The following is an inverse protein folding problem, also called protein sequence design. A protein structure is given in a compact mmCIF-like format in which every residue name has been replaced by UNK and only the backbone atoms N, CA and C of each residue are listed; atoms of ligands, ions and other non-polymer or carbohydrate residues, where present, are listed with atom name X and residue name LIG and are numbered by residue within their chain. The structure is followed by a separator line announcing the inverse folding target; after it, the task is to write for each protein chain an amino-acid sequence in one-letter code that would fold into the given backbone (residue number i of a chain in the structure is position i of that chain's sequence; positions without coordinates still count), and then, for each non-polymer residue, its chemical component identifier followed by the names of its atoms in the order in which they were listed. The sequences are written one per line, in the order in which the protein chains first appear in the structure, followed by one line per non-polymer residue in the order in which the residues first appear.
data_IF_338206941832
#
_entry.id   IF_338206941832
#
_cell.length_a   1.000
_cell.length_b   1.000
_cell.length_c   1.000
_cell.angle_alpha   90.00
_cell.angle_beta   90.00
_cell.angle_gamma   90.00
#
_symmetry.space_group_name_H-M   'P 1'
#
loop_
_entity.id
_entity.type
_entity.pdbx_description
1 polymer ?
#
# COMPACT_ATOMS: atom_id res chain seq x y z
N UNK A 1 33.81 -27.97 62.57
CA UNK A 1 32.64 -27.55 62.36
C UNK A 1 32.18 -25.85 61.59
N UNK A 2 32.80 -26.42 60.23
CA UNK A 2 31.68 -26.13 59.28
C UNK A 2 30.19 -25.14 59.68
N UNK A 3 30.33 -24.39 58.88
CA UNK A 3 29.30 -23.24 58.64
C UNK A 3 30.02 -21.94 57.96
N UNK A 4 30.00 -21.06 57.41
CA UNK A 4 28.82 -21.69 55.88
C UNK A 4 29.31 -20.66 55.16
N UNK A 5 29.01 -21.13 53.58
CA UNK A 5 30.07 -20.64 52.54
C UNK A 5 28.83 -20.02 51.63
N UNK A 6 28.19 -19.09 51.89
CA UNK A 6 27.06 -18.39 50.81
C UNK A 6 27.13 -17.71 50.12
N UNK A 7 27.60 -18.61 48.93
CA UNK A 7 26.96 -18.54 47.20
C UNK A 7 27.28 -17.00 46.98
N UNK A 8 27.59 -16.46 46.22
CA UNK A 8 27.72 -15.11 45.33
C UNK A 8 27.35 -15.90 44.04
N UNK A 9 26.52 -16.28 43.28
CA UNK A 9 25.69 -16.34 42.00
C UNK A 9 24.99 -14.95 41.93
N UNK A 10 25.78 -13.93 41.43
CA UNK A 10 25.16 -12.81 40.71
C UNK A 10 24.71 -13.37 39.22
N UNK A 11 23.48 -13.72 39.21
CA UNK A 11 22.77 -13.82 38.01
C UNK A 11 23.17 -13.12 36.50
N UNK A 12 23.80 -13.12 35.66
CA UNK A 12 24.27 -13.12 34.55
C UNK A 12 23.16 -13.08 33.58
N UNK A 13 22.00 -12.09 33.60
CA UNK A 13 20.74 -12.70 33.16
C UNK A 13 21.17 -11.45 31.92
N UNK A 14 21.48 -12.53 30.75
CA UNK A 14 22.11 -11.78 29.12
C UNK A 14 20.52 -11.24 29.22
N UNK A 15 20.72 -10.29 28.49
CA UNK A 15 19.60 -9.64 28.19
C UNK A 15 19.63 -9.91 26.66
N UNK A 16 18.61 -10.94 26.29
CA UNK A 16 18.32 -11.35 25.68
C UNK A 16 17.13 -10.41 25.08
N UNK A 17 17.14 -9.00 25.02
CA UNK A 17 16.29 -8.46 24.55
C UNK A 17 15.82 -9.04 22.74
N UNK A 18 14.54 -9.22 23.09
CA UNK A 18 14.16 -9.67 21.43
C UNK A 18 13.97 -8.87 20.84
N UNK A 19 14.90 -9.19 19.61
CA UNK A 19 14.99 -8.21 18.22
C UNK A 19 13.79 -8.30 17.99
N UNK A 20 13.28 -7.04 17.62
CA UNK A 20 12.13 -6.47 17.18
C UNK A 20 12.21 -7.41 15.54
N UNK A 21 11.58 -8.17 15.50
CA UNK A 21 11.22 -8.80 13.90
C UNK A 21 10.99 -7.45 13.19
N UNK A 22 11.22 -6.40 12.55
CA UNK A 22 10.51 -5.65 11.62
C UNK A 22 9.82 -6.69 10.68
N UNK A 23 8.86 -6.15 10.33
CA UNK A 23 8.06 -7.43 9.10
C UNK A 23 8.55 -6.57 7.95
N UNK A 24 9.08 -7.53 7.29
CA UNK A 24 9.33 -6.64 5.92
C UNK A 24 7.94 -7.14 5.04
N UNK A 25 7.60 -5.90 4.60
CA UNK A 25 6.24 -5.89 3.93
C UNK A 25 5.54 -4.16 2.99
N UNK A 26 4.73 -4.34 2.85
CA UNK A 26 3.92 -3.26 2.15
C UNK A 26 2.58 -2.50 3.18
N UNK A 27 2.52 -1.31 2.94
CA UNK A 27 1.52 -1.15 3.99
C UNK A 27 0.24 0.01 3.04
N UNK A 28 -0.60 -0.11 3.20
CA UNK A 28 -1.52 1.12 2.92
C UNK A 28 -2.21 1.89 3.79
N UNK A 29 -2.66 3.25 3.93
CA UNK A 29 -2.78 3.61 5.44
C UNK A 29 -3.31 5.36 4.30
N UNK A 30 -4.60 5.37 5.22
CA UNK A 30 -5.33 6.94 5.03
C UNK A 30 -4.98 7.69 5.61
N UNK A 31 -4.66 9.11 5.81
CA UNK A 31 -4.35 10.21 5.90
C UNK A 31 -2.47 10.38 6.71
N UNK A 32 -2.01 8.87 6.84
CA UNK A 32 -0.90 8.74 7.12
C UNK A 32 -0.51 7.33 6.99
N UNK A 33 0.92 6.86 6.69
CA UNK A 33 1.36 5.58 6.27
C UNK A 33 0.80 4.75 7.83
N UNK A 34 1.18 3.56 7.53
CA UNK A 34 0.63 2.95 9.28
C UNK A 34 1.04 2.74 10.09
N UNK A 35 2.71 2.96 9.94
CA UNK A 35 3.48 3.53 11.34
C UNK A 35 3.37 4.31 11.59
N UNK A 36 2.96 5.28 10.92
CA UNK A 36 2.69 6.66 11.32
C UNK A 36 1.16 7.42 12.34
N UNK A 37 0.60 5.71 11.94
CA UNK A 37 -1.16 6.23 12.92
C UNK A 37 -2.20 6.57 11.61
N UNK A 38 -1.81 5.89 10.45
CA UNK A 38 -2.71 5.91 9.39
C UNK A 38 -3.97 4.86 9.69
N UNK A 39 -4.87 5.65 9.31
CA UNK A 39 -6.41 4.61 9.51
C UNK A 39 -6.59 3.56 8.46
N UNK A 40 -6.84 2.39 8.87
CA UNK A 40 -6.84 1.22 7.50
C UNK A 40 -8.53 1.88 6.95
N UNK A 41 -9.14 2.19 7.42
CA UNK A 41 -10.58 2.74 6.68
C UNK A 41 -11.25 3.99 6.56
N UNK A 42 -11.73 4.97 5.58
CA UNK A 42 -11.94 5.58 5.49
C UNK A 42 -13.59 5.73 5.67
N UNK A 43 -14.63 6.70 6.31
CA UNK A 43 -15.35 7.19 6.33
C UNK A 43 -16.10 8.60 5.50
N UNK A 44 -16.68 8.40 4.36
CA UNK A 44 -16.72 9.94 4.02
C UNK A 44 -18.20 10.27 4.13
N UNK A 45 -18.73 10.96 4.61
CA UNK A 45 -20.39 11.68 4.22
C UNK A 45 -20.93 11.63 2.76
N UNK A 46 -19.82 11.65 1.51
CA UNK A 46 -20.12 12.06 0.19
C UNK A 46 -20.85 13.43 0.04
N UNK A 47 -20.66 14.15 0.93
CA UNK A 47 -21.88 15.69 0.57
C UNK A 47 -21.48 16.30 0.30
N UNK A 48 -20.37 16.43 -0.09
CA UNK A 48 -19.58 17.59 -0.70
C UNK A 48 -18.47 17.58 -2.30
N UNK A 49 -18.28 18.37 -3.10
CA UNK A 49 -17.51 18.38 -4.17
C UNK A 49 -16.13 18.99 -3.35
N UNK A 50 -16.00 19.28 -2.37
CA UNK A 50 -14.83 20.28 -1.70
C UNK A 50 -14.01 19.16 -0.87
N UNK A 51 -13.04 18.73 -0.87
CA UNK A 51 -11.96 17.84 0.04
C UNK A 51 -11.57 17.02 -0.86
N UNK A 52 -10.87 16.43 0.00
CA UNK A 52 -9.65 15.18 -0.45
C UNK A 52 -9.82 14.12 0.61
N UNK A 53 -9.41 13.09 -0.02
CA UNK A 53 -9.04 11.70 0.99
C UNK A 53 -7.47 11.25 0.45
N UNK A 54 -6.25 11.51 1.21
CA UNK A 54 -5.26 10.56 0.85
C UNK A 54 -4.81 9.57 1.48
N UNK A 55 -4.14 8.90 0.71
CA UNK A 55 -3.52 7.11 0.93
C UNK A 55 -2.45 7.20 0.87
N UNK A 56 -1.59 6.70 1.67
CA UNK A 56 -0.40 6.66 1.54
C UNK A 56 0.22 5.38 1.01
N UNK A 57 0.93 4.83 0.73
CA UNK A 57 1.95 3.42 0.42
C UNK A 57 2.64 3.79 0.96
N UNK A 58 3.11 2.59 1.42
CA UNK A 58 4.55 2.63 2.19
C UNK A 58 5.17 1.55 1.98
N UNK A 59 6.56 1.20 2.46
CA UNK A 59 7.15 0.11 2.75
C UNK A 59 8.22 -0.32 3.43
N UNK A 60 8.52 -1.30 4.41
CA UNK A 60 9.31 -1.75 5.10
C UNK A 60 10.14 -2.56 4.39
N UNK A 61 11.45 -2.16 3.71
CA UNK A 61 12.31 -3.05 2.74
C UNK A 61 13.34 -4.21 3.43
N UNK A 62 13.63 -5.27 3.08
CA UNK A 62 14.41 -6.14 3.48
C UNK A 62 15.71 -5.67 3.21
N UNK A 63 16.79 -6.56 3.98
CA UNK A 63 17.87 -5.99 4.32
C UNK A 63 19.04 -5.73 3.34
N UNK A 64 19.46 -5.17 2.59
CA UNK A 64 20.98 -5.44 1.88
C UNK A 64 20.42 -4.42 0.58
N UNK A 65 19.74 -3.92 0.81
CA UNK A 65 19.24 -2.50 -0.19
C UNK A 65 19.93 -1.23 -0.05
N UNK A 66 20.81 -1.29 -1.01
CA UNK A 66 22.50 -0.37 -1.02
C UNK A 66 22.24 1.21 -1.69
N UNK A 67 21.28 1.09 -2.97
CA UNK A 67 21.38 1.73 -3.74
C UNK A 67 20.20 2.02 -4.56
N UNK A 68 19.06 2.14 -3.56
CA UNK A 68 17.46 2.06 -4.32
C UNK A 68 17.22 4.00 -5.42
N UNK A 69 16.85 3.18 -6.35
CA UNK A 69 16.34 4.93 -7.04
C UNK A 69 15.00 4.65 -7.55
N UNK A 70 14.21 3.80 -7.43
CA UNK A 70 12.73 3.72 -7.95
C UNK A 70 11.85 2.81 -6.98
N UNK A 71 10.56 3.22 -7.18
CA UNK A 71 9.74 2.68 -6.65
C UNK A 71 8.76 2.60 -7.75
N UNK A 72 8.58 1.09 -7.98
CA UNK A 72 6.91 0.75 -8.62
C UNK A 72 5.97 0.17 -7.78
N UNK A 73 5.07 1.04 -7.82
CA UNK A 73 4.09 0.58 -6.73
C UNK A 73 2.68 0.12 -7.49
N UNK A 74 1.99 -1.20 -7.10
CA UNK A 74 1.03 -1.88 -7.69
C UNK A 74 -0.44 -1.71 -6.85
N UNK A 75 -1.10 -0.80 -6.99
CA UNK A 75 -2.59 -0.70 -6.19
C UNK A 75 -3.30 -1.37 -7.12
N UNK A 76 -4.08 -2.80 -6.21
CA UNK A 76 -5.66 -2.72 -7.17
C UNK A 76 -6.60 -2.20 -6.02
N UNK A 77 -7.60 -1.81 -7.05
CA UNK A 77 -9.34 -1.08 -6.37
C UNK A 77 -10.43 -2.34 -6.64
N UNK A 78 -11.43 -2.46 -5.93
CA UNK A 78 -12.29 -3.16 -5.95
C UNK A 78 -13.48 -2.44 -5.49
N UNK A 79 -14.78 -2.51 -6.27
CA UNK A 79 -15.75 -2.02 -5.97
C UNK A 79 -16.77 -3.33 -5.39
N UNK A 80 -17.58 -2.56 -4.96
CA UNK A 80 -19.00 -3.28 -4.58
C UNK A 80 -19.91 -3.62 -5.75
N UNK A 81 -20.03 -2.57 -6.74
CA UNK A 81 -20.67 -2.77 -7.67
C UNK A 81 -19.75 -3.77 -8.71
N UNK A 82 -20.17 -4.52 -9.41
CA UNK A 82 -20.38 -5.76 -10.36
C UNK A 82 -19.91 -5.02 -11.60
N UNK A 83 -20.16 -3.95 -12.18
CA UNK A 83 -19.98 -2.81 -13.64
C UNK A 83 -18.45 -2.13 -13.28
N UNK A 84 -18.43 -1.92 -11.66
CA UNK A 84 -17.38 -0.72 -11.35
C UNK A 84 -18.37 0.56 -11.12
N UNK A 85 -17.90 0.78 -10.04
CA UNK A 85 -19.08 2.11 -9.15
C UNK A 85 -18.13 3.52 -10.09
N UNK A 86 -18.87 4.06 -10.62
CA UNK A 86 -18.68 5.41 -11.18
C UNK A 86 -17.62 6.21 -10.32
N UNK A 87 -17.93 6.45 -9.24
CA UNK A 87 -16.90 7.62 -8.56
C UNK A 87 -15.39 6.91 -8.40
N UNK A 88 -15.35 5.93 -8.19
CA UNK A 88 -14.21 5.22 -8.28
C UNK A 88 -13.31 5.39 -9.59
N UNK A 89 -14.29 5.43 -10.51
CA UNK A 89 -13.48 5.96 -11.93
C UNK A 89 -12.50 7.58 -12.08
N UNK A 90 -11.58 7.35 -11.51
CA UNK A 90 -10.77 8.61 -10.87
C UNK A 90 -10.06 9.12 -11.99
N UNK A 91 -9.49 8.44 -12.73
CA UNK A 91 -8.42 8.82 -13.92
C UNK A 91 -8.41 7.75 -15.37
N UNK A 92 -8.98 8.50 -16.46
CA UNK A 92 -8.65 8.38 -17.90
C UNK A 92 -9.98 8.86 -18.52
N UNK A 93 -9.92 8.73 -19.81
CA UNK A 93 -10.82 9.64 -20.70
C UNK A 93 -12.13 9.38 -20.79
N UNK A 94 -12.88 9.96 -21.11
CA UNK A 94 -14.47 9.83 -21.21
C UNK A 94 -15.30 9.06 -19.61
N UNK A 95 -14.30 9.02 -18.74
CA UNK A 95 -14.91 8.90 -17.28
C UNK A 95 -15.52 9.84 -16.55
N UNK A 96 -16.60 9.24 -15.42
CA UNK A 96 -17.42 10.69 -14.75
C UNK A 96 -16.53 11.51 -14.15
N UNK A 97 -15.02 11.10 -13.45
CA UNK A 97 -14.20 12.39 -12.76
C UNK A 97 -12.55 11.65 -13.10
N UNK A 98 -12.30 12.96 -13.27
CA UNK A 98 -10.54 12.93 -13.34
C UNK A 98 -10.27 13.67 -11.67
N UNK A 99 -10.25 12.58 -10.43
CA UNK A 99 -9.84 12.94 -9.28
C UNK A 99 -8.33 11.86 -8.52
N UNK A 100 -7.71 11.84 -9.52
CA UNK A 100 -6.83 11.32 -8.60
C UNK A 100 -5.40 12.41 -9.19
N UNK A 101 -4.91 12.46 -8.09
CA UNK A 101 -3.59 13.15 -8.12
C UNK A 101 -2.86 12.41 -7.67
N UNK A 102 -1.58 12.22 -7.79
CA UNK A 102 -0.23 11.30 -7.21
C UNK A 102 1.07 12.00 -6.99
N UNK A 103 1.93 11.74 -5.80
CA UNK A 103 2.76 12.47 -5.24
C UNK A 103 3.65 11.34 -4.60
N UNK A 104 5.19 11.64 -5.02
CA UNK A 104 6.57 11.05 -4.58
C UNK A 104 6.90 11.75 -3.44
N UNK A 105 7.07 12.75 -3.38
CA UNK A 105 7.51 14.15 -2.58
C UNK A 105 6.61 13.67 -0.98
N UNK A 106 7.16 13.53 -0.24
CA UNK A 106 7.05 13.48 0.94
C UNK A 106 7.51 13.87 2.19
N UNK A 107 7.94 15.53 1.84
CA UNK A 107 9.00 16.06 2.55
C UNK A 107 7.90 16.78 3.61
N UNK A 108 8.37 16.93 4.74
CA UNK A 108 7.50 17.40 5.67
C UNK A 108 6.64 16.35 6.63
N UNK A 109 6.49 15.29 5.99
CA UNK A 109 5.21 14.32 6.45
C UNK A 109 6.00 13.37 7.96
N UNK A 110 5.21 14.07 8.76
CA UNK A 110 5.98 13.02 10.13
C UNK A 110 6.03 11.48 10.37
N UNK A 111 4.89 10.88 9.42
CA UNK A 111 4.73 9.18 10.20
C UNK A 111 5.82 8.49 9.82
N UNK A 112 6.05 8.22 8.37
CA UNK A 112 7.32 7.21 7.49
C UNK A 112 8.42 8.38 7.22
N UNK A 113 9.33 8.06 7.01
CA UNK A 113 10.80 8.12 6.31
C UNK A 113 10.42 8.70 5.18
N UNK A 114 10.59 10.07 4.54
CA UNK A 114 10.71 10.07 2.82
C UNK A 114 12.03 9.90 2.18
N UNK A 115 12.04 8.63 1.64
CA UNK A 115 13.65 7.78 1.35
C UNK A 115 13.96 8.82 0.21
N UNK A 116 12.89 9.35 -0.84
CA UNK A 116 13.54 10.16 -2.01
C UNK A 116 13.89 11.47 -1.45
N UNK A 117 13.32 12.43 0.05
CA UNK A 117 14.12 13.34 0.64
C UNK A 117 13.58 14.84 -0.30
N UNK A 118 12.28 14.76 -0.86
CA UNK A 118 11.54 15.23 -1.75
C UNK A 118 12.51 15.56 -2.69
N UNK A 119 13.45 14.47 -3.33
CA UNK A 119 13.81 14.43 -4.54
C UNK A 119 13.18 14.01 -5.75
N UNK A 120 12.22 12.88 -5.64
CA UNK A 120 11.33 12.22 -6.47
C UNK A 120 10.80 13.17 -7.98
N UNK A 121 11.73 12.78 -8.74
CA UNK A 121 11.08 12.69 -10.45
C UNK A 121 9.46 12.96 -10.22
N UNK A 122 9.10 12.95 -11.70
CA UNK A 122 7.64 13.13 -12.25
C UNK A 122 7.43 11.73 -12.65
N UNK A 123 6.49 11.47 -11.27
CA UNK A 123 5.71 10.07 -11.77
C UNK A 123 5.37 9.68 -12.71
N UNK A 124 5.16 8.79 -13.44
CA UNK A 124 4.35 8.22 -14.36
C UNK A 124 3.18 7.49 -13.48
N UNK A 125 2.23 7.05 -13.74
CA UNK A 125 0.75 6.87 -12.95
C UNK A 125 -0.35 6.40 -14.33
N UNK A 126 -0.69 5.02 -14.19
CA UNK A 126 -1.58 4.29 -15.16
C UNK A 126 -2.99 3.78 -14.37
N UNK A 127 -4.07 3.74 -14.97
CA UNK A 127 -5.16 3.41 -14.01
C UNK A 127 -6.04 2.44 -15.34
N UNK A 128 -6.04 1.35 -14.95
CA UNK A 128 -6.69 0.04 -15.63
C UNK A 128 -7.99 -0.41 -15.18
N UNK A 129 -9.28 0.23 -15.47
CA UNK A 129 -10.44 -0.40 -15.46
C UNK A 129 -10.86 -2.03 -15.80
N UNK A 130 -11.79 -3.21 -15.51
CA UNK A 130 -11.01 -4.45 -16.39
C UNK A 130 -10.27 -5.22 -15.72
N UNK A 131 -9.10 -4.76 -14.74
CA UNK A 131 -7.97 -5.34 -14.36
C UNK A 131 -8.14 -7.01 -14.25
N UNK A 132 -7.26 -8.19 -15.02
CA UNK A 132 -7.42 -9.05 -14.68
C UNK A 132 -8.85 -10.00 -15.49
N UNK A 133 -9.69 -8.97 -16.11
CA UNK A 133 -10.62 -9.55 -17.15
C UNK A 133 -11.77 -9.13 -15.71
N UNK A 134 -11.62 -8.19 -14.82
CA UNK A 134 -12.64 -8.56 -13.96
C UNK A 134 -13.18 -7.27 -14.02
N UNK A 135 -14.47 -6.79 -14.30
CA UNK A 135 -15.54 -5.40 -14.10
C UNK A 135 -15.19 -4.81 -13.23
N UNK A 136 -15.63 -5.32 -11.77
CA UNK A 136 -15.77 -4.43 -10.52
C UNK A 136 -13.93 -4.18 -9.87
N UNK A 137 -13.26 -4.02 -10.89
CA UNK A 137 -11.53 -3.86 -10.81
C UNK A 137 -10.68 -2.99 -11.16
N UNK A 138 -10.02 -2.30 -10.97
CA UNK A 138 -9.16 -1.67 -11.58
C UNK A 138 -8.14 -1.34 -11.23
N UNK A 139 -6.54 -1.91 -11.97
CA UNK A 139 -5.50 -0.99 -11.25
C UNK A 139 -4.66 0.06 -11.11
N UNK A 140 -4.32 0.50 -10.43
CA UNK A 140 -2.96 1.60 -10.68
C UNK A 140 -1.81 1.07 -10.39
N UNK A 141 -1.29 1.52 -11.29
CA UNK A 141 0.64 1.04 -11.29
C UNK A 141 1.41 2.59 -11.58
N UNK A 142 2.13 2.45 -10.34
CA UNK A 142 2.69 4.36 -10.04
C UNK A 142 4.42 3.95 -10.30
N UNK A 143 5.03 4.72 -10.98
CA UNK A 143 6.44 4.69 -10.45
C UNK A 143 7.16 5.93 -10.64
N UNK A 144 7.82 6.35 -9.59
CA UNK A 144 8.72 7.22 -9.39
C UNK A 144 10.40 7.50 -9.65
N UNK A 145 11.51 7.90 -9.91
CA UNK A 145 12.60 7.63 -9.87
C UNK A 145 13.19 9.06 -9.35
N UNK A 146 14.68 8.43 -8.80
CA UNK A 146 14.92 9.44 -8.31
C UNK A 146 16.64 9.64 -9.30
N UNK A 147 17.72 10.69 -8.83
CA UNK A 147 18.75 10.40 -9.97
C UNK A 147 19.53 9.47 -8.72
N UNK A 148 20.56 8.79 -9.51
CA UNK A 148 21.22 7.68 -9.53
C UNK A 148 22.54 8.08 -8.54
N UNK A 149 22.58 9.22 -8.52
CA UNK A 149 24.02 10.47 -7.58
C UNK A 149 23.63 10.52 -5.99
N UNK A 150 22.26 10.25 -5.96
CA UNK A 150 21.28 10.47 -4.83
C UNK A 150 21.11 9.35 -3.70
N UNK A 151 21.36 8.37 -4.46
CA UNK A 151 20.30 7.06 -3.60
C UNK A 151 21.56 7.00 -2.36
N UNK A 152 20.67 5.97 -1.63
CA UNK A 152 21.32 5.63 -0.14
C UNK A 152 21.02 4.25 0.10
N UNK A 153 21.62 3.84 0.85
CA UNK A 153 20.98 2.31 1.64
C UNK A 153 19.48 2.77 1.96
N UNK A 154 18.68 1.90 2.26
CA UNK A 154 17.84 1.66 2.73
C UNK A 154 17.65 0.85 4.33
N UNK A 155 17.48 1.17 5.29
CA UNK A 155 17.22 0.65 6.23
C UNK A 155 16.25 -0.18 6.69
N UNK A 156 16.44 -1.54 6.88
CA UNK A 156 15.56 -2.69 6.75
C UNK A 156 14.73 -2.57 8.37
N UNK A 157 14.90 -1.64 9.16
CA UNK A 157 14.24 -1.48 10.23
C UNK A 157 13.17 -0.20 10.56
N UNK A 158 13.24 0.63 9.23
CA UNK A 158 12.48 1.66 8.98
C UNK A 158 11.52 1.58 7.49
N UNK A 159 10.52 2.35 8.30
CA UNK A 159 8.78 2.42 7.10
C UNK A 159 9.15 3.65 6.65
N UNK A 160 9.09 3.44 4.73
CA UNK A 160 9.23 4.34 4.06
C UNK A 160 7.90 4.40 3.49
N UNK A 161 7.42 5.93 3.30
CA UNK A 161 6.56 6.31 1.64
C UNK A 161 7.12 5.86 0.86
N UNK A 162 6.18 5.18 0.05
CA UNK A 162 6.09 5.04 -1.42
C UNK A 162 5.65 5.67 -2.52
N UNK A 163 4.46 6.29 -1.93
CA UNK A 163 3.16 6.87 -2.70
C UNK A 163 2.26 7.30 -1.89
N UNK A 164 2.12 8.96 -2.73
CA UNK A 164 0.38 9.24 -1.99
C UNK A 164 -0.52 9.78 -3.11
N UNK A 165 -1.28 8.96 -2.67
CA UNK A 165 -2.38 9.10 -3.98
C UNK A 165 -3.54 10.03 -2.89
N UNK A 166 -3.95 11.31 -3.78
CA UNK A 166 -4.84 11.99 -3.32
C UNK A 166 -6.77 12.21 -4.54
N UNK A 167 -7.23 11.36 -3.56
CA UNK A 167 -8.75 11.34 -4.18
C UNK A 167 -9.37 12.56 -3.84
N UNK A 168 -9.74 13.32 -5.20
CA UNK A 168 -10.70 14.79 -4.92
C UNK A 168 -11.39 14.16 -4.60
N UNK A 169 -12.46 15.08 -3.80
CA UNK A 169 -13.99 15.05 -3.79
C UNK A 169 -14.86 15.89 -4.79
N UNK A 170 -14.25 15.66 -6.00
CA UNK A 170 -15.04 16.54 -7.33
C UNK A 170 -15.74 15.91 -8.00
N UNK A 171 -17.37 16.18 -8.34
CA UNK A 171 -18.16 15.52 -8.77
C UNK A 171 -18.82 14.13 -7.98
N UNK A 172 -19.33 14.76 -6.99
CA UNK A 172 -19.50 14.02 -5.85
C UNK A 172 -20.50 14.05 -5.86
N UNK A 173 -21.38 15.06 -5.56
CA UNK A 173 -22.89 15.90 -5.37
C UNK A 173 -23.25 16.75 -6.82
N UNK A 174 -24.50 16.98 -6.82
CA UNK A 174 -25.30 17.55 -8.08
C UNK A 174 -25.59 16.97 -9.23
N UNK A 175 -26.06 17.56 -10.20
CA UNK A 175 -27.20 16.77 -11.11
C UNK A 175 -26.16 15.93 -12.18
N UNK A 176 -24.91 16.47 -12.22
CA UNK A 176 -23.94 15.61 -13.07
C UNK A 176 -23.29 14.46 -12.13
N UNK A 177 -23.66 14.31 -11.05
CA UNK A 177 -22.29 14.04 -10.12
C UNK A 177 -22.54 12.18 -10.30
N UNK A 178 -21.14 11.71 -9.73
CA UNK A 178 -20.60 10.59 -10.24
C UNK A 178 -21.15 9.19 -8.99
N UNK A 179 -22.34 8.37 -9.53
CA UNK A 179 -22.80 7.17 -8.64
C UNK A 179 -21.87 7.19 -7.88
N UNK A 180 -22.53 6.42 -6.52
CA UNK A 180 -21.77 5.08 -5.09
C UNK A 180 -20.54 5.78 -4.91
N UNK A 181 -20.36 6.96 -4.39
CA UNK A 181 -19.40 7.17 -3.15
C UNK A 181 -19.74 6.99 -2.27
N UNK A 182 -20.99 6.29 -2.08
CA UNK A 182 -21.12 5.95 -0.44
C UNK A 182 -21.35 4.22 -0.71
N UNK A 183 -21.19 3.90 -1.76
CA UNK A 183 -20.45 2.34 -1.98
C UNK A 183 -19.17 1.80 -1.57
N UNK A 184 -19.35 0.83 -0.60
CA UNK A 184 -17.96 0.29 0.09
C UNK A 184 -16.91 -0.12 -1.13
N UNK A 185 -15.75 0.34 -0.89
CA UNK A 185 -14.45 0.06 -1.98
C UNK A 185 -13.41 -0.51 -0.87
N UNK A 186 -12.43 -1.24 -1.74
CA UNK A 186 -10.85 -2.01 -1.20
C UNK A 186 -10.17 -1.46 -2.61
N UNK A 187 -9.15 -0.80 -1.04
CA UNK A 187 -7.35 -0.63 -2.50
C UNK A 187 -6.45 -1.88 -1.25
N UNK A 188 -6.21 -2.48 -2.49
CA UNK A 188 -4.84 -3.76 -1.91
C UNK A 188 -3.38 -2.97 -2.52
N UNK A 189 -2.65 -2.93 -1.67
CA UNK A 189 -1.25 -2.53 -2.01
C UNK A 189 -0.55 -3.68 -2.25
N UNK A 190 -0.69 -4.39 -3.80
CA UNK A 190 -0.43 -5.54 -3.88
C UNK A 190 1.54 -5.80 -3.65
N UNK A 191 2.02 -4.82 -4.58
CA UNK A 191 3.62 -4.45 -3.93
C UNK A 191 4.24 -3.44 -4.36
N UNK A 192 5.56 -3.17 -4.03
CA UNK A 192 6.24 -1.83 -4.40
C UNK A 192 7.78 -2.62 -4.90
N UNK A 193 8.32 -2.41 -6.07
CA UNK A 193 9.48 -2.85 -6.89
C UNK A 193 10.10 -1.72 -6.05
N UNK A 194 11.22 -2.29 -5.19
CA UNK A 194 12.36 -1.62 -5.40
C UNK A 194 13.56 -1.58 -6.20
N UNK A 195 13.68 -0.77 -7.49
CA UNK A 195 15.00 -0.74 -8.08
C UNK A 195 16.12 -0.11 -7.67
N UNK A 196 17.09 -1.18 -8.18
CA UNK A 196 18.45 -0.44 -7.31
C UNK A 196 19.47 -0.03 -8.65
N UNK A 197 20.44 0.93 -8.06
CA UNK A 197 20.82 1.32 -9.45
C UNK A 197 22.19 0.24 -9.69
N UNK A 198 23.19 0.66 -10.54
CA UNK A 198 24.72 -0.22 -10.41
C UNK A 198 24.39 -1.40 -11.24
N UNK A 199 23.28 -2.51 -11.67
CA UNK A 199 22.87 -3.24 -11.85
C UNK A 199 22.84 -4.33 -11.09
N UNK A 200 22.57 -3.69 -9.31
CA UNK A 200 21.81 -4.79 -8.47
C UNK A 200 20.93 -4.85 -8.60
N UNK A 201 20.32 -6.57 -8.42
CA UNK A 201 19.17 -6.76 -8.18
C UNK A 201 17.82 -5.92 -7.76
N UNK A 202 16.39 -5.33 -8.52
CA UNK A 202 15.87 -5.30 -7.96
C UNK A 202 15.07 -6.03 -6.70
N UNK A 203 13.87 -5.72 -6.03
CA UNK A 203 13.54 -6.30 -5.08
C UNK A 203 11.97 -6.35 -5.13
N UNK A 204 11.20 -7.20 -5.00
CA UNK A 204 9.16 -6.76 -4.87
C UNK A 204 9.31 -7.15 -3.77
N UNK A 205 8.74 -6.28 -2.90
CA UNK A 205 8.23 -6.50 -1.78
C UNK A 205 6.48 -6.58 -2.04
N UNK A 206 6.37 -7.23 -1.19
CA UNK A 206 4.77 -8.02 -1.04
C UNK A 206 4.04 -8.20 0.34
N UNK A 207 2.99 -8.22 0.27
CA UNK A 207 2.58 -8.80 1.78
C UNK A 207 2.25 -7.50 3.11
N UNK A 208 1.68 -7.79 3.74
CA UNK A 208 1.45 -6.77 5.08
C UNK A 208 2.32 -6.55 5.69
N UNK A 209 2.69 -5.67 6.06
CA UNK A 209 4.31 -5.38 7.53
C UNK A 209 3.42 -5.27 8.20
N UNK A 210 1.86 -4.91 8.50
CA UNK A 210 1.19 -4.36 9.34
C UNK A 210 -0.32 -4.20 8.55
N UNK A 211 -0.52 -3.53 7.56
CA UNK A 211 -1.91 -3.75 6.46
C UNK A 211 -1.58 -3.33 5.08
N UNK A 212 -1.86 -4.33 4.07
CA UNK A 212 -1.65 -4.28 2.84
C UNK A 212 -3.15 -3.35 2.36
N UNK A 213 -4.06 -3.21 2.93
CA UNK A 213 -5.56 -3.24 3.12
C UNK A 213 -5.92 -2.11 3.28
N UNK A 214 -7.02 -0.63 2.68
CA UNK A 214 -7.17 0.37 2.84
C UNK A 214 -8.63 0.33 2.29
N UNK A 215 -9.69 0.44 3.31
CA UNK A 215 -11.37 0.25 2.61
C UNK A 215 -11.73 1.57 2.60
N UNK A 216 -12.74 1.62 2.14
CA UNK A 216 -13.87 2.65 1.92
C UNK A 216 -15.19 2.54 2.44
N UNK A 217 -15.51 3.35 3.23
CA UNK A 217 -17.29 2.96 3.80
C UNK A 217 -17.15 1.11 4.41
N UNK A 218 -16.61 1.18 5.08
CA UNK A 218 -16.30 -0.28 5.24
C UNK A 218 -16.02 -1.74 4.73
N UNK A 219 -15.27 -1.10 3.47
CA UNK A 219 -14.73 -2.07 2.69
C UNK A 219 -15.49 -3.46 2.41
N UNK A 220 -15.26 -3.99 1.14
CA UNK A 220 -16.32 -5.43 0.87
C UNK A 220 -16.31 -6.59 1.68
N UNK A 221 -17.17 -7.46 1.46
CA UNK A 221 -17.49 -8.71 2.26
C UNK A 221 -16.20 -9.22 2.47
N UNK A 222 -15.80 -9.78 3.11
CA UNK A 222 -14.44 -11.06 2.92
C UNK A 222 -13.13 -10.40 2.64
N UNK A 223 -13.02 -9.17 3.76
CA UNK A 223 -11.62 -8.78 4.22
C UNK A 223 -11.12 -8.33 2.67
N UNK A 224 -11.60 -7.44 1.39
CA UNK A 224 -11.09 -7.31 0.15
C UNK A 224 -10.14 -8.07 -0.32
N UNK A 225 -10.29 -9.67 0.31
CA UNK A 225 -9.25 -10.77 -0.57
C UNK A 225 -9.46 -10.96 -1.79
N UNK A 226 -8.35 -10.66 -2.52
CA UNK A 226 -8.46 -11.26 -3.89
C UNK A 226 -8.71 -12.62 -4.43
N UNK A 227 -9.57 -13.10 -3.79
CA UNK A 227 -9.69 -14.46 -4.47
C UNK A 227 -10.17 -15.05 -5.57
N UNK A 228 -9.95 -15.25 -6.42
CA UNK A 228 -10.71 -15.64 -7.50
C UNK A 228 -11.11 -16.87 -7.46
N UNK A 229 -13.00 -16.72 -7.47
CA UNK A 229 -13.41 -17.77 -7.19
C UNK A 229 -13.46 -18.73 -8.59
N UNK A 230 -12.82 -19.47 -8.90
CA UNK A 230 -12.27 -20.53 -9.68
C UNK A 230 -13.73 -21.50 -9.11
N UNK A 231 -14.32 -21.85 -9.78
CA UNK A 231 -15.79 -23.13 -9.49
C UNK A 231 -14.75 -24.36 -10.33
N UNK A 232 -14.05 -24.61 -9.50
CA UNK A 232 -13.41 -26.10 -9.92
C UNK A 232 -14.18 -26.59 -9.43
N UNK A 233 -15.00 -27.41 -10.79
CA UNK A 233 -16.18 -28.82 -10.08
C UNK A 233 -15.14 -29.65 -9.63
N UNK A 234 -16.03 -30.74 -9.08
CA UNK A 234 -15.06 -32.53 -8.28
C UNK A 234 -14.35 -32.86 -9.77
N UNK A 235 -15.04 -33.17 -10.35
CA UNK A 235 -14.52 -33.52 -11.93
C UNK A 235 -13.57 -32.91 -11.89
N UNK A 236 -12.70 -31.66 -12.40
CA UNK A 236 -11.95 -31.10 -12.76
C UNK A 236 -10.54 -30.90 -11.79
N UNK A 237 -10.70 -31.75 -10.40
CA UNK A 237 -9.81 -32.00 -9.01
C UNK A 237 -9.44 -33.05 -9.71
N UNK A 238 -10.41 -34.36 -9.77
CA UNK A 238 -10.06 -35.79 -10.36
C UNK A 238 -9.12 -36.11 -11.62
N UNK A 239 -9.26 -35.40 -12.67
CA UNK A 239 -8.31 -34.89 -13.61
C UNK A 239 -6.99 -35.00 -13.57
N UNK A 240 -6.46 -34.41 -12.28
CA UNK A 240 -5.20 -33.82 -12.12
C UNK A 240 -4.41 -34.94 -11.39
N UNK A 241 -5.16 -36.07 -10.76
CA UNK A 241 -4.88 -36.98 -10.03
C UNK A 241 -4.85 -38.59 -11.17
N UNK A 242 -4.90 -38.49 -12.19
CA UNK A 242 -4.84 -39.82 -13.62
C UNK A 242 -3.64 -40.07 -14.30
#
# INVERSE_FOLDING_TARGET
MKKAMTMFVTMLVLACAPALAHAVGVNLGWNECIGGGGATNRNSACASNIGINVLYGSVVPPAGLTKVKSFEIVVDLLTQNPGFTPWWAVRGPGLCRSALQVGGDMNGQPGCADYLRGLAGAGTTTFTKGFAGMNDRARIVTIFVMDSSQVIPMDPAREYYAVRYTVLNVNTVGSSACTGCDEPACLVLNSVNLVQSDGLPSVVVSGAASSDVATWQGGLPGNCALVPVRNRTWGSIKSLYR
#
